data_IF_694556273259
#
_entry.id   IF_694556273259
#
_cell.length_a   1.000
_cell.length_b   1.000
_cell.length_c   1.000
_cell.angle_alpha   90.00
_cell.angle_beta   90.00
_cell.angle_gamma   90.00
#
_symmetry.space_group_name_H-M   'P 1'
#
loop_
_entity.id
_entity.type
_entity.pdbx_description
1 polymer ?
#
# COMPACT_ATOMS: atom_id res chain seq x y z
N UNK A 1 9.78 -1.06 1.07
CA UNK A 1 9.11 -1.72 1.79
C UNK A 1 9.47 -2.06 2.96
N UNK A 2 8.55 -1.89 4.25
CA UNK A 2 8.51 -2.29 5.41
C UNK A 2 8.43 -3.49 5.47
N UNK A 3 9.01 -4.13 6.73
CA UNK A 3 9.57 -5.38 7.03
C UNK A 3 8.23 -6.05 6.99
N UNK A 4 7.22 -5.86 6.87
CA UNK A 4 5.61 -6.78 7.01
C UNK A 4 5.23 -6.50 5.45
N UNK A 5 4.52 -8.14 4.87
CA UNK A 5 4.37 -7.92 3.95
C UNK A 5 2.30 -7.31 3.86
N UNK A 6 2.15 -7.25 2.94
CA UNK A 6 0.55 -6.45 2.81
C UNK A 6 -0.16 -8.08 3.59
N UNK A 7 -0.41 -8.87 3.31
CA UNK A 7 -0.71 -10.22 3.98
C UNK A 7 -0.58 -10.45 5.43
N UNK A 8 0.57 -10.15 5.75
CA UNK A 8 0.78 -10.39 7.54
C UNK A 8 0.00 -9.04 7.89
N UNK A 9 0.40 -7.46 7.24
CA UNK A 9 -0.54 -6.71 8.48
C UNK A 9 -2.47 -7.00 8.15
N UNK A 10 -2.67 -7.94 7.14
CA UNK A 10 -4.04 -8.13 6.90
C UNK A 10 -4.58 -9.19 8.25
N UNK A 11 -3.52 -9.99 8.31
CA UNK A 11 -4.00 -11.01 9.60
C UNK A 11 -3.58 -10.36 10.99
N UNK A 12 -2.51 -9.89 10.99
CA UNK A 12 -2.64 -8.89 12.09
C UNK A 12 -3.79 -7.90 12.80
N UNK A 13 -4.13 -7.06 11.59
CA UNK A 13 -5.34 -6.58 11.71
C UNK A 13 -6.24 -7.78 12.14
N UNK A 14 -6.91 -8.43 11.76
CA UNK A 14 -7.37 -9.25 11.45
C UNK A 14 -7.21 -9.81 13.01
N UNK A 15 -6.56 -10.30 13.42
CA UNK A 15 -6.46 -10.84 15.34
C UNK A 15 -6.22 -9.52 16.30
N UNK A 16 -6.15 -8.44 15.90
CA UNK A 16 -6.01 -7.27 16.99
C UNK A 16 -7.62 -7.30 16.90
N UNK A 17 -8.78 -7.21 15.65
CA UNK A 17 -9.91 -6.77 16.21
C UNK A 17 -10.57 -7.98 16.64
N UNK A 18 -10.26 -9.72 16.19
CA UNK A 18 -10.79 -10.77 17.19
C UNK A 18 -10.14 -10.80 18.72
N UNK A 19 -9.32 -9.87 19.11
CA UNK A 19 -8.86 -9.84 20.30
C UNK A 19 -9.84 -8.87 21.32
N UNK A 20 -10.09 -7.84 20.35
CA UNK A 20 -10.83 -6.49 21.23
C UNK A 20 -12.66 -6.93 21.17
N UNK A 21 -13.11 -8.08 19.99
CA UNK A 21 -14.01 -7.99 20.19
C UNK A 21 -14.49 -9.32 21.54
N UNK A 22 -12.97 -10.17 21.77
CA UNK A 22 -13.14 -11.59 22.86
C UNK A 22 -13.39 -10.65 24.00
N UNK A 23 -12.11 -9.28 23.91
CA UNK A 23 -12.42 -8.92 25.72
C UNK A 23 -13.27 -8.24 25.84
N UNK A 24 -14.50 -7.68 24.81
CA UNK A 24 -15.95 -7.23 24.92
C UNK A 24 -16.74 -8.11 25.47
N UNK A 25 -16.59 -9.30 25.07
CA UNK A 25 -17.51 -10.04 24.96
C UNK A 25 -17.20 -11.55 26.61
N UNK A 26 -16.11 -11.44 26.91
CA UNK A 26 -15.13 -12.45 28.25
C UNK A 26 -14.63 -11.36 29.30
N UNK A 27 -13.88 -10.48 28.70
CA UNK A 27 -13.18 -9.45 29.55
C UNK A 27 -14.02 -8.73 30.86
N UNK A 28 -13.56 -8.08 31.57
CA UNK A 28 -13.93 -7.19 32.57
C UNK A 28 -14.18 -5.73 32.33
N UNK A 29 -14.07 -5.55 31.12
CA UNK A 29 -14.26 -4.23 30.68
C UNK A 29 -14.98 -4.48 29.12
N UNK A 30 -16.96 -4.31 29.13
CA UNK A 30 -17.59 -4.86 27.58
C UNK A 30 -17.23 -3.30 26.66
N UNK A 31 -16.41 -2.77 27.05
CA UNK A 31 -16.28 -1.18 25.98
C UNK A 31 -15.05 -1.13 25.64
N UNK A 32 -13.93 -1.87 26.12
CA UNK A 32 -12.80 -1.36 25.67
C UNK A 32 -12.74 -1.66 24.29
N UNK A 33 -11.77 -0.86 23.74
CA UNK A 33 -11.51 -0.14 22.25
C UNK A 33 -9.82 -0.28 22.30
N UNK A 34 -9.31 -1.49 21.72
CA UNK A 34 -8.22 -1.55 21.22
C UNK A 34 -7.52 -1.19 20.02
N UNK A 35 -8.43 -0.45 19.02
CA UNK A 35 -8.01 0.29 17.74
C UNK A 35 -9.37 1.00 17.65
N UNK A 36 -9.62 2.28 17.38
CA UNK A 36 -10.44 2.83 17.05
C UNK A 36 -10.78 3.12 15.47
N UNK A 37 -12.10 3.73 15.37
CA UNK A 37 -12.61 3.76 13.61
C UNK A 37 -11.63 4.65 13.10
N UNK A 38 -11.09 6.05 13.43
CA UNK A 38 -9.73 6.55 12.81
C UNK A 38 -8.61 6.14 12.11
N UNK A 39 -8.60 5.47 13.74
CA UNK A 39 -7.17 4.69 13.32
C UNK A 39 -7.22 3.76 11.68
N UNK A 40 -8.32 3.27 11.92
CA UNK A 40 -8.87 2.20 10.95
C UNK A 40 -8.91 2.35 9.68
N UNK A 41 -9.52 4.08 9.49
CA UNK A 41 -9.68 4.82 8.22
C UNK A 41 -8.40 5.11 8.08
N UNK A 42 -7.24 5.49 8.44
CA UNK A 42 -5.78 6.05 8.30
C UNK A 42 -4.93 4.93 7.86
N UNK A 43 -5.12 3.48 8.55
CA UNK A 43 -4.24 2.54 7.80
C UNK A 43 -5.14 1.78 6.81
N UNK A 44 -6.09 2.17 6.04
CA UNK A 44 -7.11 2.29 4.72
C UNK A 44 -6.28 2.94 3.82
N UNK A 45 -6.01 4.61 4.47
CA UNK A 45 -5.29 5.64 3.48
C UNK A 45 -4.23 5.38 3.31
N UNK A 46 -3.36 4.66 4.12
CA UNK A 46 -2.00 4.24 4.39
C UNK A 46 -1.80 3.11 3.03
N UNK A 47 -2.39 2.15 3.29
CA UNK A 47 -2.62 0.47 2.51
C UNK A 47 -3.25 0.94 0.94
N UNK A 48 -4.21 2.08 0.69
CA UNK A 48 -4.30 2.15 -0.65
C UNK A 48 -3.31 3.38 -1.44
N UNK A 49 -2.36 4.25 -0.49
CA UNK A 49 -1.49 5.09 -1.23
C UNK A 49 -0.15 4.31 -1.15
N UNK A 50 -0.13 3.74 -0.33
CA UNK A 50 1.39 2.82 -0.35
C UNK A 50 1.69 1.86 -0.78
N UNK A 51 0.52 0.90 -1.00
CA UNK A 51 0.53 -0.35 -0.93
C UNK A 51 -1.17 -0.74 -2.04
N UNK A 52 -1.40 0.12 -2.81
CA UNK A 52 -2.38 -0.30 -3.65
C UNK A 52 -3.36 -0.68 -3.78
N UNK A 53 -3.91 -0.61 -2.29
CA UNK A 53 -5.44 -1.45 -1.70
C UNK A 53 -5.99 -0.04 -2.10
N UNK A 54 -6.84 -0.77 -3.00
CA UNK A 54 -8.29 -0.01 -3.55
C UNK A 54 -9.40 -0.78 -3.33
N UNK A 55 -9.25 -2.11 -2.79
CA UNK A 55 -10.14 -3.09 -2.19
C UNK A 55 -10.87 -2.74 -1.11
N UNK A 56 -10.66 -1.88 -0.50
CA UNK A 56 -10.84 -1.44 0.96
C UNK A 56 -11.15 -2.87 2.42
N UNK A 57 -9.75 -3.14 1.99
CA UNK A 57 -9.40 -4.75 2.91
C UNK A 57 -9.54 -4.27 4.55
N UNK A 58 -9.08 -3.30 4.81
CA UNK A 58 -9.81 -2.56 6.50
C UNK A 58 -11.05 -2.55 6.40
N UNK A 59 -12.13 -1.74 5.71
CA UNK A 59 -13.24 -2.31 5.99
C UNK A 59 -14.28 -3.24 5.76
N UNK A 60 -13.23 -3.87 4.63
CA UNK A 60 -13.86 -5.63 4.39
C UNK A 60 -13.61 -6.87 6.00
N UNK A 61 -12.07 -6.53 6.42
CA UNK A 61 -11.58 -6.92 7.77
C UNK A 61 -12.32 -6.93 8.81
N UNK A 62 -12.65 -5.29 8.93
CA UNK A 62 -13.59 -5.16 10.27
C UNK A 62 -15.08 -5.74 10.22
N UNK A 63 -15.63 -5.77 8.99
CA UNK A 63 -17.24 -6.18 9.04
C UNK A 63 -17.04 -7.57 8.87
N UNK A 64 -16.31 -7.91 8.63
CA UNK A 64 -15.72 -9.88 8.91
C UNK A 64 -15.73 -10.63 10.38
N UNK A 65 -15.07 -9.20 11.32
CA UNK A 65 -14.92 -9.85 12.51
C UNK A 65 -15.86 -9.12 13.62
N UNK A 66 -16.16 -7.44 13.50
CA UNK A 66 -17.11 -7.08 14.10
C UNK A 66 -18.42 -7.05 13.94
N UNK A 67 -18.98 -7.48 12.78
CA UNK A 67 -20.17 -7.61 11.94
C UNK A 67 -20.59 -5.94 11.44
N UNK A 68 -20.15 -4.78 11.83
CA UNK A 68 -20.53 -3.91 11.97
C UNK A 68 -20.12 -3.38 10.64
N UNK A 69 -20.55 -2.45 9.99
CA UNK A 69 -20.02 -1.62 9.13
C UNK A 69 -19.09 0.05 9.72
N UNK A 70 -18.01 0.29 9.66
CA UNK A 70 -17.20 1.34 9.19
C UNK A 70 -18.00 2.28 8.83
N UNK A 71 -18.57 3.68 9.26
CA UNK A 71 -18.86 4.74 8.20
C UNK A 71 -18.00 5.15 7.55
N UNK A 72 -18.15 4.99 6.32
CA UNK A 72 -17.49 5.78 5.36
C UNK A 72 -17.51 7.39 5.62
N UNK A 73 -16.10 7.58 5.70
CA UNK A 73 -15.76 8.93 5.30
C UNK A 73 -15.80 9.44 4.24
N UNK A 74 -16.38 10.07 3.82
CA UNK A 74 -16.72 10.61 2.44
C UNK A 74 -15.10 11.19 2.04
N UNK A 75 -14.06 10.29 1.72
CA UNK A 75 -13.36 10.88 0.88
C UNK A 75 -13.39 10.87 -0.32
N UNK A 76 -13.58 12.14 -1.03
CA UNK A 76 -13.72 12.11 -2.34
C UNK A 76 -13.23 11.72 -3.47
N UNK A 77 -12.53 10.40 -3.65
CA UNK A 77 -11.73 9.14 -4.19
C UNK A 77 -12.93 8.56 -5.11
N UNK A 78 -13.73 9.44 -5.79
CA UNK A 78 -14.65 8.84 -6.84
C UNK A 78 -13.66 8.14 -7.45
N UNK A 79 -13.10 6.80 -7.90
CA UNK A 79 -13.15 5.97 -9.13
C UNK A 79 -11.81 4.96 -8.71
N UNK A 80 -12.00 4.50 -7.14
CA UNK A 80 -10.78 3.78 -6.39
C UNK A 80 -11.44 2.55 -5.55
N UNK A 81 -12.43 2.15 -6.43
CA UNK A 81 -12.92 1.03 -5.91
C UNK A 81 -12.59 -0.34 -6.51
N UNK A 82 -13.04 -1.81 -6.25
CA UNK A 82 -12.33 -3.02 -6.41
C UNK A 82 -12.58 -3.15 -8.26
N UNK A 83 -13.67 -2.68 -8.58
CA UNK A 83 -13.57 -3.07 -10.15
C UNK A 83 -12.28 -2.12 -10.84
N UNK A 84 -12.20 -0.78 -10.21
CA UNK A 84 -11.05 -0.16 -10.89
C UNK A 84 -9.70 -1.17 -10.94
N UNK A 85 -9.37 -1.77 -9.74
CA UNK A 85 -8.53 -2.52 -8.98
C UNK A 85 -8.13 -3.99 -9.96
N UNK A 86 -9.35 -4.35 -9.92
CA UNK A 86 -9.32 -5.52 -11.42
C UNK A 86 -8.79 -5.03 -12.71
N UNK A 87 -9.86 -3.93 -13.35
CA UNK A 87 -9.59 -3.48 -14.59
C UNK A 87 -7.54 -3.24 -14.23
N UNK A 88 -7.63 -2.54 -13.52
CA UNK A 88 -6.11 -1.82 -13.63
C UNK A 88 -4.91 -3.45 -13.48
N UNK A 89 -5.59 -4.07 -12.68
CA UNK A 89 -4.38 -5.48 -12.78
C UNK A 89 -4.66 -6.12 -14.09
N UNK A 90 -5.33 -6.52 -14.88
CA UNK A 90 -6.28 -6.82 -16.45
C UNK A 90 -5.39 -6.33 -17.45
N UNK A 91 -5.49 -5.05 -17.37
CA UNK A 91 -4.42 -3.94 -17.92
C UNK A 91 -2.98 -4.31 -17.97
N UNK A 92 -2.52 -4.33 -16.58
CA UNK A 92 -1.37 -4.24 -16.43
C UNK A 92 -0.36 -5.73 -16.56
N UNK A 93 -1.19 -6.20 -16.11
CA UNK A 93 -0.99 -7.96 -16.57
C UNK A 93 -0.48 -8.28 -18.32
N UNK A 94 -1.30 -7.32 -18.86
CA UNK A 94 -0.97 -7.73 -20.23
C UNK A 94 -0.02 -6.64 -21.08
N UNK A 95 0.30 -6.06 -20.39
CA UNK A 95 1.30 -4.71 -20.64
C UNK A 95 2.95 -5.50 -19.93
N UNK A 96 2.77 -6.20 -19.34
CA UNK A 96 3.79 -6.94 -18.16
C UNK A 96 4.56 -5.40 -17.48
N UNK A 97 3.78 -4.62 -17.20
CA UNK A 97 3.97 -3.59 -16.00
C UNK A 97 3.38 -4.08 -14.34
N UNK A 98 4.30 -3.79 -13.42
CA UNK A 98 3.58 -4.08 -12.07
C UNK A 98 2.95 -3.10 -11.59
N UNK A 99 1.78 -3.50 -10.92
CA UNK A 99 0.27 -3.08 -11.13
C UNK A 99 0.11 -2.23 -9.79
N UNK A 100 1.14 -2.01 -8.60
CA UNK A 100 1.63 -1.44 -7.75
C UNK A 100 2.39 -0.08 -8.15
N UNK A 101 3.32 -0.24 -9.16
CA UNK A 101 3.72 1.01 -10.19
C UNK A 101 2.75 1.91 -10.64
N UNK A 102 1.82 1.37 -11.01
CA UNK A 102 1.00 2.12 -12.36
C UNK A 102 -0.12 2.67 -10.74
N UNK A 103 -0.66 1.75 -9.82
CA UNK A 103 -1.68 2.26 -9.04
C UNK A 103 -0.83 3.70 -7.96
N UNK A 104 0.62 3.76 -7.53
CA UNK A 104 1.50 4.63 -7.19
C UNK A 104 1.37 6.03 -8.28
N UNK A 105 1.68 5.82 -9.24
CA UNK A 105 1.79 6.96 -10.32
C UNK A 105 -0.16 7.44 -10.45
N UNK A 106 -0.78 6.74 -10.49
CA UNK A 106 -2.40 7.15 -10.61
C UNK A 106 -2.77 8.08 -9.36
N UNK A 107 -2.17 7.79 -7.98
CA UNK A 107 -2.45 8.14 -6.61
C UNK A 107 -1.78 9.22 -7.14
N UNK A 108 -0.63 9.46 -7.32
CA UNK A 108 0.34 11.28 -7.24
C UNK A 108 -0.37 11.80 -8.37
N UNK A 109 -0.82 11.20 -9.30
CA UNK A 109 -1.42 12.19 -9.98
C UNK A 109 -2.58 12.81 -9.58
N UNK A 110 -3.51 11.97 -8.87
CA UNK A 110 -4.68 12.21 -8.07
C UNK A 110 -4.87 13.27 -7.52
N UNK A 111 -4.09 13.35 -6.08
CA UNK A 111 -3.42 14.35 -5.22
C UNK A 111 -3.05 15.52 -5.68
N UNK A 112 -2.59 15.54 -7.36
CA UNK A 112 -2.13 16.63 -7.97
C UNK A 112 -3.07 17.29 -8.18
N UNK A 113 -3.91 16.80 -9.19
CA UNK A 113 -5.49 17.44 -9.75
C UNK A 113 -5.56 18.32 -8.93
N UNK A 114 -5.26 18.68 -7.35
CA UNK A 114 -6.10 19.57 -7.07
C UNK A 114 -4.94 20.73 -6.69
N UNK A 115 -4.06 20.88 -7.06
CA UNK A 115 -3.04 21.42 -6.50
C UNK A 115 -2.83 22.50 -8.53
N UNK A 116 -2.54 23.99 -8.26
CA UNK A 116 -2.72 24.88 -9.57
C UNK A 116 -1.56 25.11 -9.87
N UNK A 117 0.15 24.15 -9.23
CA UNK A 117 1.28 24.00 -9.88
C UNK A 117 1.38 22.31 -9.88
N UNK A 118 1.45 21.44 -11.13
CA UNK A 118 2.17 20.73 -11.13
C UNK A 118 3.61 19.90 -11.26
N UNK A 119 4.08 21.13 -10.95
CA UNK A 119 5.82 20.55 -10.85
C UNK A 119 6.07 20.20 -9.71
N UNK A 120 5.15 19.89 -9.27
CA UNK A 120 5.69 19.44 -7.39
C UNK A 120 5.20 17.64 -7.64
N UNK A 121 4.74 17.20 -9.10
CA UNK A 121 4.98 15.89 -9.11
C UNK A 121 5.69 15.39 -9.85
N UNK A 122 6.52 15.47 -10.80
CA UNK A 122 7.44 15.00 -11.10
C UNK A 122 8.69 14.57 -10.09
N UNK A 123 8.91 15.07 -9.05
CA UNK A 123 9.72 14.60 -8.24
C UNK A 123 8.89 13.26 -7.21
N UNK A 124 7.81 13.54 -7.21
CA UNK A 124 6.72 11.92 -6.80
C UNK A 124 7.22 10.92 -7.93
N UNK A 125 6.90 11.23 -8.82
CA UNK A 125 6.90 10.30 -10.29
C UNK A 125 8.10 9.61 -10.56
N UNK A 126 9.63 10.78 -10.47
CA UNK A 126 10.91 10.26 -10.78
C UNK A 126 11.56 9.21 -9.44
N UNK A 127 10.29 9.60 -8.04
CA UNK A 127 10.93 8.61 -7.00
C UNK A 127 10.31 7.27 -7.44
N UNK A 128 9.18 7.24 -7.92
CA UNK A 128 8.46 5.54 -7.96
C UNK A 128 9.37 5.40 -9.13
N UNK A 129 9.69 5.93 -10.36
CA UNK A 129 10.06 5.03 -11.60
C UNK A 129 11.70 4.58 -11.01
N UNK A 130 12.25 5.23 -10.23
CA UNK A 130 13.21 4.82 -9.95
C UNK A 130 13.62 3.78 -8.63
N UNK A 131 12.09 3.32 -8.06
CA UNK A 131 11.99 2.30 -6.69
C UNK A 131 11.92 0.93 -7.65
N UNK A 132 12.82 0.07 -6.94
CA UNK A 132 12.63 -1.71 -7.57
C UNK A 132 11.09 -2.11 -7.52
N UNK A 133 10.99 -2.75 -8.55
CA UNK A 133 9.24 -3.47 -8.70
C UNK A 133 9.40 -4.78 -9.53
N UNK A 134 10.61 -5.18 -9.41
CA UNK A 134 11.18 -6.33 -9.75
C UNK A 134 10.66 -7.35 -8.39
N UNK A 135 9.94 -8.78 -8.55
CA UNK A 135 9.58 -9.12 -7.92
C UNK A 135 10.60 -10.51 -7.29
N UNK A 136 11.40 -10.84 -8.06
CA UNK A 136 12.38 -11.82 -8.00
C UNK A 136 13.95 -11.22 -7.35
N UNK A 137 13.74 -11.35 -5.69
CA UNK A 137 14.45 -10.38 -4.86
C UNK A 137 15.82 -11.21 -5.17
N UNK A 138 16.32 -12.14 -5.22
CA UNK A 138 17.11 -12.91 -5.86
C UNK A 138 18.46 -12.45 -6.87
N UNK A 139 17.59 -12.26 -8.20
CA UNK A 139 17.84 -11.42 -9.28
C UNK A 139 18.17 -9.93 -8.92
N UNK A 140 17.25 -9.47 -8.47
CA UNK A 140 17.78 -7.65 -7.99
C UNK A 140 18.82 -7.87 -6.84
N UNK A 141 19.23 -8.93 -6.36
CA UNK A 141 20.28 -8.50 -5.50
C UNK A 141 21.64 -9.17 -6.44
N UNK A 142 21.48 -10.12 -7.09
CA UNK A 142 22.89 -10.01 -7.91
C UNK A 142 23.07 -9.15 -9.22
N UNK A 143 22.12 -8.60 -9.54
CA UNK A 143 22.21 -7.26 -10.34
C UNK A 143 23.37 -6.63 -9.40
N UNK A 144 22.21 -5.85 -8.26
CA UNK A 144 23.49 -5.04 -7.29
C UNK A 144 24.37 -5.61 -6.84
N UNK A 145 24.52 -6.44 -6.87
CA UNK A 145 26.55 -6.93 -6.33
C UNK A 145 26.89 -7.16 -7.58
N UNK A 146 26.54 -7.21 -8.82
CA UNK A 146 27.34 -6.61 -9.93
C UNK A 146 27.82 -5.43 -10.37
N UNK A 147 26.49 -4.49 -10.27
CA UNK A 147 26.29 -2.82 -10.37
C UNK A 147 27.59 -2.64 -9.49
N UNK A 148 27.95 -2.96 -8.04
CA UNK A 148 28.66 -2.49 -7.26
C UNK A 148 30.20 -2.97 -7.64
N UNK A 149 30.14 -4.34 -7.58
CA UNK A 149 31.13 -4.63 -8.50
C UNK A 149 32.09 -4.10 -9.96
N UNK A 150 30.93 -3.49 -10.90
CA UNK A 150 31.62 -2.39 -11.83
C UNK A 150 32.20 -0.98 -11.45
N UNK A 151 30.95 -0.30 -10.14
CA UNK A 151 31.36 0.59 -9.92
C UNK A 151 32.99 0.96 -8.91
N UNK A 152 33.40 -0.54 -8.59
CA UNK A 152 34.53 -0.43 -7.84
C UNK A 152 35.88 -0.78 -8.62
N UNK A 153 35.35 -0.98 -10.09
CA UNK A 153 36.31 -1.79 -11.06
C UNK A 153 36.71 0.02 -11.67
N UNK A 154 35.58 1.18 -11.95
CA UNK A 154 35.66 2.00 -12.67
C UNK A 154 36.13 2.95 -11.63
N UNK A 155 36.01 3.16 -10.17
CA UNK A 155 36.91 3.83 -8.96
C UNK A 155 38.28 3.74 -9.12
N UNK A 156 38.76 2.26 -9.39
CA UNK A 156 40.36 1.55 -9.20
C UNK A 156 40.97 1.64 -10.50
N UNK A 157 40.15 2.33 -11.52
CA UNK A 157 41.20 2.17 -12.87
C UNK A 157 42.02 3.50 -12.88
N UNK A 158 43.74 3.22 -13.33
CA UNK A 158 44.40 4.75 -13.27
C UNK A 158 43.82 5.22 -14.47
N UNK A 159 43.93 6.47 -13.99
CA UNK A 159 43.73 7.54 -15.05
C UNK A 159 45.01 7.44 -16.57
#
# INVERSE_FOLDING_TARGET
PGPYTMDFCKQFLEKLLRAQEKVRKEGPDPKMTLIYDYELHEIQRIWRMERGDWQNSVHKIYQKVTGEKLEEIKEDLSGFGNLEQELLQEICTKHDVPSLLVSKLLHAEFESQSMTRHSKIYGKINKYLTEEWREDLDEIIDDLRDERKEKKMTENAPN
#
